data_IF_297560276475
#
_entry.id   IF_297560276475
#
_cell.length_a   1.000
_cell.length_b   1.000
_cell.length_c   1.000
_cell.angle_alpha   90.00
_cell.angle_beta   90.00
_cell.angle_gamma   90.00
#
_symmetry.space_group_name_H-M   'P 1'
#
loop_
_entity.id
_entity.type
_entity.pdbx_description
1 polymer ?
#
# COMPACT_ATOMS: atom_id res chain seq x y z
N UNK A 1 -4.20 -25.25 8.01
CA UNK A 1 -4.82 -24.49 6.75
C UNK A 1 -5.33 -23.14 7.28
N UNK A 2 -5.76 -22.38 8.38
CA UNK A 2 -5.29 -21.17 8.58
C UNK A 2 -4.19 -20.59 8.81
N UNK A 3 -2.63 -21.79 8.95
CA UNK A 3 -1.36 -21.25 8.62
C UNK A 3 -0.76 -20.67 7.40
N UNK A 4 -1.65 -21.61 6.71
CA UNK A 4 -1.09 -21.07 4.86
C UNK A 4 -1.45 -20.18 4.30
N UNK A 5 -2.55 -19.51 5.04
CA UNK A 5 -3.18 -18.79 4.51
C UNK A 5 -2.32 -17.08 5.45
N UNK A 6 -1.69 -17.43 6.56
CA UNK A 6 -1.14 -16.66 7.39
C UNK A 6 0.05 -16.43 6.85
N UNK A 7 1.11 -17.99 6.69
CA UNK A 7 2.16 -17.88 6.29
C UNK A 7 2.11 -17.17 4.39
N UNK A 8 1.58 -17.33 3.76
CA UNK A 8 1.50 -16.30 2.53
C UNK A 8 1.06 -14.76 2.57
N UNK A 9 0.45 -14.47 3.69
CA UNK A 9 -0.09 -12.89 3.65
C UNK A 9 0.90 -12.72 4.26
N UNK A 10 1.87 -12.91 5.61
CA UNK A 10 3.34 -12.80 5.92
C UNK A 10 4.30 -12.70 4.45
N UNK A 11 4.18 -13.76 3.79
CA UNK A 11 5.23 -13.58 2.54
C UNK A 11 5.12 -12.07 1.62
N UNK A 12 3.54 -11.98 1.46
CA UNK A 12 3.16 -10.89 0.35
C UNK A 12 3.46 -9.71 1.08
N UNK A 13 2.71 -9.45 2.10
CA UNK A 13 3.18 -8.41 3.06
C UNK A 13 4.58 -7.80 2.77
N UNK A 14 5.36 -9.04 3.10
CA UNK A 14 7.04 -8.25 2.89
C UNK A 14 7.53 -8.30 1.91
N UNK A 15 7.26 -8.95 1.11
CA UNK A 15 7.40 -9.00 -0.75
C UNK A 15 6.70 -7.20 -1.18
N UNK A 16 5.70 -6.87 -0.38
CA UNK A 16 4.95 -5.69 -1.36
C UNK A 16 5.36 -4.33 -0.51
N UNK A 17 5.11 -4.47 0.59
CA UNK A 17 5.38 -3.33 2.16
C UNK A 17 6.72 -3.34 2.38
N UNK A 18 7.41 -4.63 2.89
CA UNK A 18 8.50 -4.27 3.25
C UNK A 18 8.45 -4.14 5.10
N UNK A 19 9.64 -3.56 5.58
CA UNK A 19 9.29 -2.85 6.53
C UNK A 19 8.61 -2.04 7.10
N UNK A 20 8.00 -1.22 6.60
CA UNK A 20 6.69 -0.36 6.36
C UNK A 20 5.50 -1.07 6.54
N UNK A 21 5.23 -2.20 6.25
CA UNK A 21 4.15 -3.40 6.41
C UNK A 21 4.33 -3.80 7.49
N UNK A 22 5.47 -4.07 7.79
CA UNK A 22 6.12 -4.98 9.21
C UNK A 22 5.55 -4.14 10.64
N UNK A 23 6.06 -2.65 10.17
CA UNK A 23 5.82 -1.80 11.52
C UNK A 23 4.25 -1.33 11.76
N UNK A 24 3.86 -1.47 10.78
CA UNK A 24 2.11 -1.60 11.12
C UNK A 24 1.67 -2.73 12.04
N UNK A 25 1.93 -3.81 11.36
CA UNK A 25 1.57 -5.43 12.40
C UNK A 25 1.81 -5.49 13.33
N UNK A 26 3.27 -4.36 13.61
CA UNK A 26 4.48 -4.74 15.01
C UNK A 26 3.58 -3.46 15.64
N UNK A 27 2.77 -2.23 15.74
CA UNK A 27 1.74 -1.13 15.88
C UNK A 27 0.72 -1.79 16.37
N UNK A 28 0.18 -2.69 16.31
CA UNK A 28 -0.85 -3.29 16.38
C UNK A 28 -1.31 -4.36 17.13
N UNK A 29 0.31 -4.84 17.85
CA UNK A 29 0.16 -6.39 18.71
C UNK A 29 -0.44 -5.88 20.17
N UNK A 30 -0.28 -4.69 20.28
CA UNK A 30 -0.36 -4.46 22.03
C UNK A 30 -1.98 -3.99 22.17
N UNK A 31 -2.41 -3.72 21.05
CA UNK A 31 -4.17 -2.80 21.34
C UNK A 31 -4.97 -3.77 20.46
N UNK A 32 -4.66 -4.03 19.00
CA UNK A 32 -5.61 -5.01 17.96
C UNK A 32 -4.34 -5.95 17.19
N UNK A 33 -4.62 -6.78 18.27
CA UNK A 33 -3.84 -8.12 17.23
C UNK A 33 -4.40 -8.88 16.07
N UNK A 34 -5.78 -8.83 16.73
CA UNK A 34 -7.17 -9.29 15.82
C UNK A 34 -6.70 -8.69 14.25
N UNK A 35 -6.70 -7.31 14.33
CA UNK A 35 -6.67 -6.31 12.83
C UNK A 35 -4.91 -6.48 12.01
N UNK A 36 -4.37 -6.93 13.06
CA UNK A 36 -2.95 -7.29 11.93
C UNK A 36 -3.26 -8.38 11.79
N UNK A 37 -3.92 -9.43 11.84
CA UNK A 37 -4.05 -10.95 12.11
C UNK A 37 -4.87 -10.84 10.34
N UNK A 38 -6.56 -10.21 10.62
CA UNK A 38 -6.16 -9.84 9.17
C UNK A 38 -6.08 -9.04 8.34
N UNK A 39 -5.24 -8.01 8.39
CA UNK A 39 -4.38 -7.52 7.22
C UNK A 39 -3.23 -8.32 6.55
N UNK A 40 -3.06 -9.60 7.63
CA UNK A 40 -2.27 -10.78 7.17
C UNK A 40 -2.86 -11.68 6.10
N UNK A 41 -4.37 -12.75 6.92
CA UNK A 41 -4.62 -13.42 6.75
C UNK A 41 -5.59 -12.73 5.13
N UNK A 42 -6.46 -11.87 5.45
CA UNK A 42 -7.62 -11.68 4.41
C UNK A 42 -7.25 -11.01 3.37
N UNK A 43 -6.57 -9.68 3.48
CA UNK A 43 -6.03 -8.93 2.79
C UNK A 43 -4.80 -9.26 1.89
N UNK A 44 -3.89 -9.48 2.60
CA UNK A 44 -2.37 -10.40 1.68
C UNK A 44 -2.52 -11.68 1.80
N UNK A 45 -3.05 -12.56 2.74
CA UNK A 45 -3.34 -14.04 2.29
C UNK A 45 -4.34 -14.53 0.97
N UNK A 46 -5.64 -13.46 1.37
CA UNK A 46 -6.67 -13.83 0.41
C UNK A 46 -6.76 -13.24 -0.71
N UNK A 47 -6.87 -12.01 -0.50
CA UNK A 47 -7.08 -10.94 -1.83
C UNK A 47 -5.70 -10.67 -2.50
N UNK A 48 -5.12 -10.26 -1.94
CA UNK A 48 -3.40 -9.99 -3.03
C UNK A 48 -3.05 -11.29 -3.32
N UNK A 49 -3.38 -12.49 -2.74
CA UNK A 49 -2.40 -13.48 -3.33
C UNK A 49 -3.70 -14.11 -4.60
N UNK A 50 -4.49 -13.54 -5.11
CA UNK A 50 -5.00 -14.13 -6.70
C UNK A 50 -4.36 -13.81 -7.32
N UNK A 51 -4.13 -14.47 -8.70
CA UNK A 51 -2.80 -14.20 -9.66
C UNK A 51 -3.64 -13.37 -10.73
N UNK A 52 -5.19 -13.21 -10.55
CA UNK A 52 -5.33 -12.76 -11.57
C UNK A 52 -4.84 -11.32 -12.03
N UNK A 53 -4.40 -10.35 -10.76
CA UNK A 53 -3.88 -9.19 -10.84
C UNK A 53 -2.48 -9.21 -10.26
N UNK A 54 -1.33 -8.79 -10.76
CA UNK A 54 -0.04 -8.75 -10.72
C UNK A 54 -0.08 -7.70 -9.47
N UNK A 55 0.81 -7.94 -8.69
CA UNK A 55 1.23 -7.02 -7.66
C UNK A 55 1.31 -5.45 -7.95
N UNK A 56 2.04 -5.43 -8.81
CA UNK A 56 2.10 -4.04 -9.60
C UNK A 56 0.86 -3.33 -9.64
N UNK A 57 0.21 -4.15 -10.22
CA UNK A 57 -1.75 -3.82 -10.76
C UNK A 57 -2.33 -3.60 -9.29
N UNK A 58 -1.71 -4.36 -8.74
CA UNK A 58 -2.90 -4.01 -7.36
C UNK A 58 -2.30 -2.85 -6.55
N UNK A 59 -1.31 -2.29 -6.39
CA UNK A 59 -1.14 -1.32 -6.01
C UNK A 59 -1.11 -0.32 -6.24
N UNK A 60 -1.30 -0.40 -7.83
CA UNK A 60 -2.00 1.00 -8.37
C UNK A 60 -3.47 1.30 -7.75
N UNK A 61 -3.57 -0.05 -8.00
CA UNK A 61 -5.43 0.06 -7.22
C UNK A 61 -5.57 0.73 -6.21
N UNK A 62 -4.53 0.35 -5.18
CA UNK A 62 -4.81 0.47 -3.82
C UNK A 62 -3.99 1.85 -3.36
N UNK A 63 -3.36 2.68 -4.36
CA UNK A 63 -3.09 4.02 -3.88
C UNK A 63 -4.07 5.29 -5.01
N UNK A 64 -4.85 4.55 -5.85
CA UNK A 64 -5.62 4.92 -6.09
C UNK A 64 -7.06 5.32 -5.16
N UNK A 65 -7.35 3.79 -4.87
CA UNK A 65 -8.30 3.94 -3.67
C UNK A 65 -7.82 4.94 -2.64
N UNK A 66 -6.98 4.96 -1.86
CA UNK A 66 -6.13 5.47 -0.58
C UNK A 66 -6.66 7.67 -0.87
N UNK A 67 -5.99 7.63 -2.32
CA UNK A 67 -6.13 8.91 -2.89
C UNK A 67 -7.58 9.72 -2.34
N UNK A 68 -8.14 8.68 -3.39
CA UNK A 68 -9.75 8.69 -3.53
C UNK A 68 -10.34 9.16 -2.24
N UNK A 69 -10.37 8.27 -0.88
CA UNK A 69 -10.90 8.49 0.13
C UNK A 69 -10.29 10.08 0.70
N UNK A 70 -9.27 10.24 0.80
CA UNK A 70 -8.73 11.43 1.59
C UNK A 70 -8.73 10.89 2.77
N UNK A 71 -7.55 11.61 3.92
CA UNK A 71 -7.58 11.11 5.15
C UNK A 71 -6.87 9.78 5.51
N UNK A 72 -5.62 9.30 4.64
CA UNK A 72 -5.69 8.32 4.40
C UNK A 72 -3.79 8.35 4.17
N UNK A 73 -3.42 9.98 4.08
CA UNK A 73 -1.74 9.78 4.55
C UNK A 73 -0.94 8.70 5.05
N UNK A 74 -1.51 8.57 5.93
CA UNK A 74 -0.19 7.24 6.82
C UNK A 74 -0.25 5.68 5.68
N UNK A 75 -1.87 5.46 5.53
CA UNK A 75 -1.56 4.23 3.87
C UNK A 75 -0.94 4.95 3.12
N UNK A 76 -1.18 5.90 2.68
CA UNK A 76 -0.67 6.59 1.14
C UNK A 76 1.02 6.20 1.63
N UNK A 77 1.77 6.52 2.83
CA UNK A 77 2.90 6.72 2.34
C UNK A 77 3.73 4.85 2.39
N UNK A 78 2.74 3.79 3.30
CA UNK A 78 2.97 2.73 3.18
C UNK A 78 3.11 1.92 1.46
N UNK A 79 1.78 2.45 1.00
CA UNK A 79 1.38 1.76 -0.36
C UNK A 79 2.27 2.24 -1.63
N UNK A 80 2.79 3.95 -1.43
CA UNK A 80 3.51 4.11 -2.33
C UNK A 80 5.23 3.84 -2.22
N UNK A 81 5.61 3.30 -0.79
CA UNK A 81 6.35 2.47 -0.58
C UNK A 81 6.20 1.05 -1.00
N UNK A 82 5.50 0.67 -1.16
CA UNK A 82 5.16 -0.72 -1.84
C UNK A 82 5.16 -0.76 -3.24
N UNK A 83 4.35 0.19 -3.62
CA UNK A 83 4.38 0.63 -5.34
C UNK A 83 5.78 0.70 -5.94
N UNK A 84 6.82 1.14 -5.18
CA UNK A 84 7.53 1.13 -5.81
C UNK A 84 8.97 -0.60 -5.63
N UNK A 85 8.38 -0.77 -4.23
CA UNK A 85 8.70 -2.44 -3.96
C UNK A 85 8.15 -3.14 -5.00
N UNK A 86 7.47 -2.80 -5.61
CA UNK A 86 6.90 -4.07 -6.73
C UNK A 86 7.05 -3.40 -8.14
N UNK A 87 7.80 -2.45 -8.47
CA UNK A 87 8.33 -2.12 -9.59
C UNK A 87 7.63 -0.52 -10.41
N UNK A 88 6.98 -0.06 -9.61
CA UNK A 88 6.43 0.97 -10.46
C UNK A 88 7.47 1.84 -10.23
N UNK A 89 7.70 3.09 -10.77
CA UNK A 89 8.80 4.06 -10.68
C UNK A 89 8.34 5.41 -9.86
N UNK A 90 8.65 6.06 -9.56
CA UNK A 90 8.29 7.49 -9.12
C UNK A 90 7.38 8.03 -10.51
N UNK A 91 7.76 8.28 -11.99
CA UNK A 91 7.31 8.82 -12.89
C UNK A 91 5.47 8.54 -13.21
N UNK A 92 5.71 7.01 -13.21
CA UNK A 92 4.39 5.94 -13.07
C UNK A 92 3.58 6.72 -12.00
N UNK A 93 3.90 6.65 -10.05
CA UNK A 93 3.16 6.46 -9.78
C UNK A 93 2.41 8.36 -9.50
N UNK A 94 3.04 9.05 -10.14
CA UNK A 94 2.76 10.55 -10.39
C UNK A 94 1.82 10.37 -11.47
N UNK A 95 2.32 9.57 -12.40
CA UNK A 95 0.75 9.78 -13.43
C UNK A 95 -0.24 9.22 -12.56
N UNK A 96 0.08 8.17 -11.83
CA UNK A 96 -1.27 7.33 -11.27
C UNK A 96 -2.40 8.66 -11.16
N UNK A 97 -1.72 9.17 -9.76
CA UNK A 97 -2.56 10.38 -9.10
C UNK A 97 -2.56 11.69 -10.24
N UNK A 98 -2.14 12.19 -11.56
CA UNK A 98 -2.18 12.98 -12.44
C UNK A 98 -3.49 12.68 -12.73
N UNK A 99 -3.87 11.28 -13.50
CA UNK A 99 -5.15 10.94 -13.98
C UNK A 99 -6.32 11.06 -13.04
N UNK A 100 -5.92 10.51 -11.80
CA UNK A 100 -6.85 10.95 -10.87
C UNK A 100 -7.49 12.07 -11.06
N UNK A 101 -6.97 13.32 -11.44
CA UNK A 101 -7.89 14.59 -10.84
C UNK A 101 -8.70 15.02 -11.76
N UNK A 102 -9.30 14.73 -13.03
CA UNK A 102 -10.70 14.69 -13.75
C UNK A 102 -11.84 14.12 -12.84
N UNK A 103 -11.23 13.06 -11.75
CA UNK A 103 -12.52 12.42 -11.08
C UNK A 103 -12.63 12.74 -9.52
N UNK A 104 -11.65 13.24 -8.93
CA UNK A 104 -11.30 13.60 -7.77
C UNK A 104 -11.08 14.72 -7.29
N UNK A 105 -10.25 15.43 -7.94
CA UNK A 105 -10.19 16.67 -8.41
C UNK A 105 -9.26 17.26 -7.84
N UNK A 106 -8.30 18.42 -7.33
CA UNK A 106 -6.97 19.34 -7.01
C UNK A 106 -6.68 18.70 -5.65
N UNK A 107 -7.20 18.95 -5.16
CA UNK A 107 -7.02 18.89 -3.85
C UNK A 107 -6.46 17.44 -2.67
N UNK A 108 -7.52 16.50 -3.28
CA UNK A 108 -6.75 15.11 -3.14
C UNK A 108 -5.80 14.74 -3.49
N UNK A 109 -5.57 15.05 -4.93
CA UNK A 109 -4.33 14.95 -5.72
C UNK A 109 -3.13 15.68 -5.15
N UNK A 110 -3.32 17.06 -4.73
CA UNK A 110 -1.77 17.54 -4.53
C UNK A 110 -1.51 17.09 -2.80
N UNK A 111 -2.66 16.25 -2.41
CA UNK A 111 -1.89 15.70 -1.02
C UNK A 111 -1.09 15.07 -1.27
N UNK A 112 -1.68 13.62 -2.20
CA UNK A 112 -0.94 12.43 -2.20
C UNK A 112 0.12 12.87 -2.99
N UNK A 113 0.36 13.78 -3.95
CA UNK A 113 1.28 14.19 -4.48
C UNK A 113 2.61 14.53 -3.30
N UNK A 114 2.28 15.28 -2.09
CA UNK A 114 2.74 15.88 -0.92
C UNK A 114 3.28 14.34 -0.17
N UNK A 115 2.65 13.51 -0.47
CA UNK A 115 3.03 12.31 0.51
C UNK A 115 3.98 11.36 -0.52
N UNK A 116 4.07 11.34 -1.70
CA UNK A 116 4.74 10.84 -2.59
C UNK A 116 6.30 11.34 -2.24
N UNK A 117 5.89 12.60 -2.36
CA UNK A 117 7.55 13.52 -2.33
C UNK A 117 8.20 12.77 -1.40
N UNK A 118 7.28 13.41 -0.16
CA UNK A 118 8.63 12.54 1.29
C UNK A 118 8.95 11.11 1.05
N UNK A 119 8.02 10.29 0.17
CA UNK A 119 8.42 9.03 0.29
C UNK A 119 9.29 8.80 -0.43
N UNK A 120 9.82 9.78 -2.00
CA UNK A 120 10.87 9.60 -2.63
C UNK A 120 12.28 9.87 -1.98
N UNK A 121 11.55 11.19 -1.20
CA UNK A 121 13.07 11.69 -0.68
C UNK A 121 13.66 10.65 0.79
N UNK A 122 13.27 9.96 1.21
CA UNK A 122 13.13 9.54 2.58
C UNK A 122 14.47 7.77 1.73
N UNK A 123 13.55 7.80 1.01
CA UNK A 123 13.98 6.55 0.10
C UNK A 123 15.65 6.59 -0.43
N UNK A 124 15.64 7.89 -0.92
CA UNK A 124 16.87 8.71 -1.14
C UNK A 124 18.21 9.27 0.08
N UNK A 125 17.79 9.21 0.70
CA UNK A 125 18.39 9.45 1.93
C UNK A 125 19.62 8.58 2.62
#
# INVERSE_FOLDING_TARGET
>A
MSDKRLEQGIRNLQEIDGEAGERVIHSLEAIAPDVGRYILEFAFGDIYNNPVLSFREREIITITSLLTQGDTNAQLVVHINGSLNVGLTEEEIIEVFTHCIPYVGFPKVLNAITVAKGVFNDRRA
#
